data_IF_543735428458
#
_entry.id   IF_543735428458
#
_cell.length_a   1.000
_cell.length_b   1.000
_cell.length_c   1.000
_cell.angle_alpha   90.00
_cell.angle_beta   90.00
_cell.angle_gamma   90.00
#
_symmetry.space_group_name_H-M   'P 1'
#
loop_
_entity.id
_entity.type
_entity.pdbx_description
1 polymer ?
#
# COMPACT_ATOMS: atom_id res chain seq x y z
N UNK A 1 -3.35 23.00 3.70
CA UNK A 1 -2.51 22.16 5.00
C UNK A 1 -2.59 20.57 4.07
N UNK A 2 -1.53 19.99 4.41
CA UNK A 2 -1.78 18.07 3.72
C UNK A 2 -2.45 17.76 4.55
N UNK A 3 -3.14 16.89 4.03
CA UNK A 3 -4.52 16.22 4.35
C UNK A 3 -4.22 14.49 4.46
N UNK A 4 -3.02 13.88 3.53
CA UNK A 4 -2.69 12.71 3.75
C UNK A 4 -1.27 12.37 3.19
N UNK A 5 -0.38 11.75 4.05
CA UNK A 5 1.26 11.29 3.57
C UNK A 5 0.51 10.13 2.66
N UNK A 6 1.50 9.73 1.40
CA UNK A 6 1.96 8.72 0.83
C UNK A 6 3.01 7.87 1.01
N UNK A 7 3.05 7.02 1.30
CA UNK A 7 4.32 6.31 1.27
C UNK A 7 4.43 5.50 -0.13
N UNK A 8 5.40 6.14 -0.76
CA UNK A 8 6.16 5.14 -2.13
C UNK A 8 7.36 4.15 -1.78
N UNK A 9 6.78 2.55 -2.05
CA UNK A 9 8.22 2.03 -2.05
C UNK A 9 8.23 1.51 -3.92
N UNK A 10 9.67 1.93 -3.96
CA UNK A 10 10.03 1.69 -5.32
C UNK A 10 11.36 0.96 -5.23
N UNK A 11 11.60 0.16 -6.54
CA UNK A 11 12.84 -0.50 -6.64
C UNK A 11 13.08 0.14 -8.58
N UNK A 12 14.32 1.38 -8.57
CA UNK A 12 14.15 2.14 -9.48
C UNK A 12 15.19 1.26 -10.58
N UNK A 13 14.91 -0.02 -11.25
CA UNK A 13 16.09 -0.45 -11.70
C UNK A 13 16.31 -0.27 -12.88
N UNK A 14 15.15 0.32 -13.85
CA UNK A 14 15.32 0.60 -15.36
C UNK A 14 14.45 1.86 -15.70
N UNK A 15 14.63 2.52 -16.88
CA UNK A 15 13.24 3.53 -17.19
C UNK A 15 11.99 3.34 -17.29
N UNK A 16 11.99 2.06 -17.25
CA UNK A 16 10.49 1.86 -17.26
C UNK A 16 9.91 1.88 -16.09
N UNK A 17 10.27 1.20 -14.63
CA UNK A 17 9.92 1.26 -13.03
C UNK A 17 10.08 2.63 -12.79
N UNK A 18 11.45 3.97 -12.89
CA UNK A 18 11.27 5.32 -13.39
C UNK A 18 9.50 6.25 -13.50
N UNK A 19 9.47 5.29 -15.20
CA UNK A 19 8.27 6.36 -15.74
C UNK A 19 6.86 5.79 -15.00
N UNK A 20 7.25 4.81 -14.31
CA UNK A 20 5.99 3.68 -13.56
C UNK A 20 5.61 4.28 -12.57
N UNK A 21 6.31 4.71 -11.65
CA UNK A 21 6.38 5.75 -10.40
C UNK A 21 6.65 6.76 -10.29
N UNK A 22 6.68 7.51 -11.64
CA UNK A 22 6.41 9.35 -12.00
C UNK A 22 5.05 9.32 -12.33
N UNK A 23 4.62 8.12 -12.91
CA UNK A 23 3.33 8.50 -13.53
C UNK A 23 2.16 8.23 -12.18
N UNK A 24 2.37 7.55 -11.38
CA UNK A 24 1.62 6.52 -10.11
C UNK A 24 1.62 8.22 -8.91
N UNK A 25 2.97 8.72 -8.89
CA UNK A 25 2.64 10.33 -8.05
C UNK A 25 2.31 11.77 -8.84
N UNK A 26 2.49 11.57 -10.42
CA UNK A 26 1.81 12.46 -11.06
C UNK A 26 -0.48 12.65 -11.06
N UNK A 27 -0.23 11.09 -11.04
CA UNK A 27 -1.71 10.87 -10.88
C UNK A 27 -2.16 11.01 -9.82
N UNK A 28 -1.36 11.12 -9.22
CA UNK A 28 -1.63 11.39 -7.38
C UNK A 28 -2.14 12.47 -7.05
N UNK A 29 -1.22 13.42 -7.65
CA UNK A 29 -1.27 15.33 -7.50
C UNK A 29 -2.56 15.55 -8.57
N UNK A 30 -2.64 15.01 -9.25
CA UNK A 30 -3.40 15.72 -10.33
C UNK A 30 -5.18 15.27 -10.09
N UNK A 31 -5.08 13.88 -9.05
CA UNK A 31 -6.74 13.67 -8.59
C UNK A 31 -7.13 14.23 -7.67
N UNK A 32 -6.87 15.31 -6.96
CA UNK A 32 -7.37 15.83 -6.02
C UNK A 32 -6.96 17.76 -6.49
N UNK A 33 -7.57 18.57 -5.67
CA UNK A 33 -6.84 19.77 -5.07
C UNK A 33 -5.27 19.75 -4.75
N UNK A 34 -4.62 20.88 -5.30
CA UNK A 34 -2.91 21.27 -5.34
C UNK A 34 -2.91 20.89 -3.31
N UNK A 35 -1.80 20.53 -2.76
CA UNK A 35 -1.24 20.50 -1.54
C UNK A 35 -2.41 19.61 -0.68
N UNK A 36 -2.76 18.75 -1.08
CA UNK A 36 -3.63 17.40 -0.13
C UNK A 36 -2.70 16.77 0.05
N UNK A 37 -1.23 16.31 -0.29
CA UNK A 37 -0.62 15.19 -0.72
C UNK A 37 0.74 15.58 -0.53
N UNK A 38 1.30 14.78 0.92
CA UNK A 38 2.69 14.88 1.03
C UNK A 38 3.34 13.52 1.07
N UNK A 39 3.66 13.56 -0.20
CA UNK A 39 4.54 11.99 -1.10
C UNK A 39 5.96 12.18 -0.50
N UNK A 40 6.00 10.91 -0.31
CA UNK A 40 7.31 10.79 0.11
C UNK A 40 7.55 8.96 0.01
N UNK A 41 8.98 9.14 -1.07
CA UNK A 41 9.25 7.87 -1.95
C UNK A 41 10.32 7.23 -0.75
N UNK A 42 10.59 5.87 -0.87
CA UNK A 42 11.28 4.77 -0.66
C UNK A 42 11.99 4.27 -1.46
N UNK A 43 12.85 4.60 -1.67
CA UNK A 43 13.70 4.07 -3.10
C UNK A 43 14.87 2.83 -2.71
N UNK A 44 14.36 1.82 -3.13
CA UNK A 44 15.32 0.08 -2.43
C UNK A 44 16.40 0.39 -3.39
N UNK A 45 16.86 0.80 -4.70
CA UNK A 45 17.90 0.42 -5.26
C UNK A 45 18.69 1.33 -4.71
N UNK A 46 19.85 0.77 -4.54
CA UNK A 46 20.98 1.64 -3.78
C UNK A 46 21.95 2.42 -4.41
N UNK A 47 21.30 1.98 -6.08
CA UNK A 47 22.60 3.11 -7.19
C UNK A 47 21.41 3.59 -8.06
N UNK A 48 19.97 3.72 -7.96
CA UNK A 48 19.15 4.85 -8.15
C UNK A 48 20.07 5.94 -8.56
N UNK A 49 19.72 7.00 -9.22
CA UNK A 49 20.04 8.13 -9.19
C UNK A 49 18.81 9.03 -9.77
N UNK A 50 17.76 8.11 -9.84
CA UNK A 50 16.50 9.06 -10.60
C UNK A 50 15.90 9.88 -9.25
N UNK A 51 15.30 10.77 -9.72
CA UNK A 51 14.87 11.91 -8.66
C UNK A 51 13.69 11.80 -9.07
N UNK A 52 12.45 12.00 -8.07
CA UNK A 52 10.96 12.13 -8.19
C UNK A 52 10.68 13.54 -7.41
N UNK A 53 9.53 13.83 -8.28
CA UNK A 53 8.30 14.84 -7.62
C UNK A 53 7.99 14.49 -6.40
N UNK A 54 8.64 14.48 -5.57
CA UNK A 54 8.38 14.10 -4.35
C UNK A 54 8.50 14.99 -2.73
N UNK A 55 8.10 15.34 -1.78
CA UNK A 55 8.37 16.47 -1.13
C UNK A 55 9.70 15.83 -0.18
N UNK A 56 9.91 14.08 -0.15
CA UNK A 56 11.01 13.45 0.74
C UNK A 56 11.03 12.23 -0.33
N UNK A 57 12.80 12.23 -0.33
CA UNK A 57 12.92 10.74 -1.06
C UNK A 57 14.30 10.13 -0.56
N UNK A 58 14.08 9.15 0.20
CA UNK A 58 15.15 8.46 1.21
C UNK A 58 15.64 7.28 0.31
N UNK A 59 17.27 7.26 0.46
CA UNK A 59 17.17 5.66 -0.08
C UNK A 59 18.05 5.19 1.62
N UNK A 60 17.59 3.95 1.64
CA UNK A 60 17.94 3.52 3.24
C UNK A 60 19.20 2.37 3.26
N UNK A 61 19.82 2.81 3.96
CA UNK A 61 21.17 2.25 3.97
C UNK A 61 21.33 0.42 4.30
N UNK A 62 19.83 0.59 4.61
CA UNK A 62 19.98 -1.07 5.53
C UNK A 62 19.38 -2.28 4.07
N UNK A 63 19.87 -3.44 4.51
CA UNK A 63 19.11 -4.19 3.50
C UNK A 63 17.61 -4.39 3.08
N UNK A 64 17.44 -4.66 1.93
CA UNK A 64 15.90 -4.45 1.86
C UNK A 64 15.14 -5.37 2.79
N UNK A 65 14.07 -4.75 3.31
CA UNK A 65 12.83 -5.59 3.88
C UNK A 65 11.88 -4.73 4.16
N UNK A 66 10.67 -4.96 3.33
CA UNK A 66 9.12 -4.04 3.13
C UNK A 66 9.37 -3.52 4.24
N UNK A 67 9.12 -3.98 5.58
CA UNK A 67 8.48 -3.23 6.82
C UNK A 67 9.75 -2.34 7.13
N UNK A 68 10.59 -3.16 7.12
CA UNK A 68 11.90 -1.94 7.59
C UNK A 68 11.79 -0.33 6.75
N UNK A 69 11.85 -0.78 5.58
CA UNK A 69 11.34 0.21 4.22
C UNK A 69 10.42 1.63 4.74
N UNK A 70 9.30 0.36 4.53
CA UNK A 70 7.73 1.06 5.96
C UNK A 70 8.01 1.92 6.48
N UNK A 71 9.13 1.03 7.95
CA UNK A 71 8.91 1.92 9.06
C UNK A 71 10.00 2.94 8.87
N UNK A 72 11.22 3.08 7.74
CA UNK A 72 11.78 4.29 7.92
C UNK A 72 10.80 5.07 7.15
N UNK A 73 9.58 5.16 6.13
CA UNK A 73 9.14 6.31 5.51
C UNK A 73 8.47 6.66 6.45
N UNK A 74 7.30 5.74 7.37
CA UNK A 74 6.30 6.05 8.29
C UNK A 74 6.95 7.74 9.37
N UNK A 75 8.19 7.45 9.67
CA UNK A 75 8.73 8.26 10.42
C UNK A 75 9.06 10.09 9.72
N UNK A 76 8.25 9.90 8.27
CA UNK A 76 8.35 11.23 7.63
C UNK A 76 6.99 11.84 7.52
N UNK A 77 5.91 10.94 8.33
CA UNK A 77 4.53 11.13 8.19
C UNK A 77 4.00 11.91 9.44
N UNK A 78 3.50 12.80 9.11
CA UNK A 78 3.17 14.06 10.34
C UNK A 78 1.30 14.44 9.67
N UNK A 79 0.97 14.16 8.91
CA UNK A 79 -0.65 14.26 8.43
C UNK A 79 -1.54 13.54 9.66
N UNK A 80 -2.47 13.86 9.75
CA UNK A 80 -4.03 13.11 10.55
C UNK A 80 -3.94 11.84 9.33
N UNK A 81 -3.98 11.37 8.40
CA UNK A 81 -3.88 10.58 7.62
C UNK A 81 -2.39 9.96 6.76
N UNK A 82 -2.15 8.66 6.92
CA UNK A 82 -1.09 8.03 6.07
C UNK A 82 -1.53 7.03 5.18
N UNK A 83 -0.52 6.73 4.32
CA UNK A 83 -1.24 6.13 3.06
C UNK A 83 0.56 5.11 2.87
N UNK A 84 -0.20 3.55 2.51
CA UNK A 84 1.24 3.04 1.70
C UNK A 84 1.04 2.73 0.37
N UNK A 85 1.22 2.81 -0.13
CA UNK A 85 1.05 2.56 -1.69
C UNK A 85 2.22 1.63 -2.67
N UNK A 86 2.17 0.91 -3.57
CA UNK A 86 2.75 0.55 -4.51
C UNK A 86 3.23 1.54 -5.56
N UNK A 87 3.95 1.30 -6.45
CA UNK A 87 4.29 2.13 -7.41
C UNK A 87 3.64 2.04 -9.01
N UNK A 88 3.06 1.00 -9.16
CA UNK A 88 2.24 0.27 -10.36
C UNK A 88 0.63 1.01 -10.54
N UNK A 89 0.59 1.84 -9.72
CA UNK A 89 -1.18 2.68 -9.57
C UNK A 89 -1.12 3.68 -10.17
N UNK A 90 -2.44 4.12 -10.27
CA UNK A 90 -3.00 5.48 -11.18
C UNK A 90 -4.56 6.09 -10.28
N UNK A 91 -4.08 6.92 -9.81
CA UNK A 91 -5.01 7.94 -8.34
C UNK A 91 -6.46 8.17 -9.46
N UNK A 92 -7.28 7.80 -9.26
CA UNK A 92 -8.92 8.90 -10.25
C UNK A 92 -9.22 9.94 -9.23
N UNK A 93 -9.58 10.77 -9.91
CA UNK A 93 -10.39 12.00 -9.26
C UNK A 93 -11.31 11.56 -8.21
N UNK A 94 -10.86 12.60 -7.12
CA UNK A 94 -11.49 12.57 -6.33
C UNK A 94 -11.71 11.31 -5.17
N UNK A 95 -10.35 10.18 -5.72
CA UNK A 95 -10.61 8.96 -4.79
C UNK A 95 -10.32 9.27 -3.06
N UNK A 96 -9.66 10.64 -2.86
CA UNK A 96 -9.06 10.38 -1.61
C UNK A 96 -10.36 11.31 -0.95
N UNK A 97 -11.08 12.38 -1.68
CA UNK A 97 -11.94 12.85 -1.13
C UNK A 97 -13.18 11.90 -0.73
N UNK A 98 -13.64 10.92 -1.53
CA UNK A 98 -14.21 10.10 -1.00
C UNK A 98 -13.86 8.83 -0.09
N UNK A 99 -12.15 8.67 -0.08
CA UNK A 99 -12.02 7.78 0.41
C UNK A 99 -12.40 8.54 2.09
N UNK A 100 -11.84 9.96 2.36
CA UNK A 100 -12.24 10.84 3.65
C UNK A 100 -13.59 10.72 4.36
N UNK A 101 -14.12 10.58 3.84
CA UNK A 101 -15.32 10.87 3.37
C UNK A 101 -15.91 9.69 4.15
N UNK A 102 -16.05 8.61 3.84
CA UNK A 102 -16.09 7.36 4.09
C UNK A 102 -15.47 6.99 5.70
N UNK A 103 -14.11 7.35 5.78
CA UNK A 103 -13.77 7.54 7.19
C UNK A 103 -14.61 7.96 7.71
N UNK A 104 -14.95 9.36 8.12
CA UNK A 104 -16.14 10.11 8.66
C UNK A 104 -17.27 8.90 8.85
N UNK A 105 -17.83 9.11 7.91
CA UNK A 105 -19.22 8.48 7.60
C UNK A 105 -19.65 6.82 8.46
N UNK A 106 -18.70 6.14 7.82
CA UNK A 106 -18.31 4.82 8.71
C UNK A 106 -17.62 4.57 9.73
N UNK A 107 -16.81 5.93 10.30
CA UNK A 107 -16.03 5.82 11.50
C UNK A 107 -15.03 4.48 10.83
N UNK A 108 -14.38 4.43 10.10
CA UNK A 108 -13.38 3.90 9.72
C UNK A 108 -11.80 4.16 10.60
N UNK A 109 -10.84 3.08 11.23
CA UNK A 109 -9.54 3.38 11.42
C UNK A 109 -8.58 3.58 10.23
N UNK A 110 -8.86 2.38 9.59
CA UNK A 110 -8.21 2.08 7.91
C UNK A 110 -9.07 1.67 7.08
N UNK A 111 -8.65 1.94 5.78
CA UNK A 111 -9.20 1.91 4.44
C UNK A 111 -8.34 1.50 3.15
N UNK A 112 -8.68 0.28 2.19
CA UNK A 112 -8.34 0.26 1.19
C UNK A 112 -9.45 0.85 -0.19
N UNK A 113 -8.52 1.38 -1.52
CA UNK A 113 -9.16 1.63 -2.62
C UNK A 113 -9.68 0.45 -2.85
N UNK A 114 -10.97 0.94 -4.16
CA UNK A 114 -11.30 -0.09 -5.15
C UNK A 114 -10.46 -0.32 -6.52
N UNK A 115 -9.73 -1.21 -6.73
CA UNK A 115 -9.12 -1.38 -8.23
C UNK A 115 -10.31 -1.50 -9.18
N UNK A 116 -10.80 -0.77 -10.25
CA UNK A 116 -11.35 -0.87 -10.73
C UNK A 116 -11.22 -1.93 -12.13
N UNK A 117 -9.51 -1.75 -12.33
CA UNK A 117 -8.48 -2.53 -13.44
C UNK A 117 -8.77 -4.03 -13.18
N UNK A 118 -9.12 -4.99 -14.16
CA UNK A 118 -9.35 -6.30 -14.33
C UNK A 118 -7.31 -6.85 -14.67
N UNK A 119 -7.05 -7.26 -13.61
CA UNK A 119 -5.89 -7.59 -13.66
C UNK A 119 -5.67 -9.16 -13.85
N UNK A 120 -4.82 -9.31 -14.83
CA UNK A 120 -4.66 -11.28 -15.63
C UNK A 120 -3.76 -11.87 -14.55
N UNK A 121 -3.63 -12.57 -13.51
CA UNK A 121 -2.92 -13.30 -13.06
C UNK A 121 -3.35 -14.02 -12.33
N UNK A 122 -2.45 -14.69 -11.38
CA UNK A 122 -2.84 -15.95 -10.43
C UNK A 122 -3.68 -15.91 -9.32
N UNK A 123 -3.91 -14.42 -8.97
CA UNK A 123 -4.53 -13.79 -7.64
C UNK A 123 -5.73 -13.62 -8.53
N UNK A 124 -6.46 -14.26 -9.93
CA UNK A 124 -7.90 -13.67 -10.05
C UNK A 124 -9.11 -13.74 -9.33
N UNK A 125 -9.42 -14.52 -8.61
CA UNK A 125 -10.23 -14.91 -7.70
C UNK A 125 -10.93 -13.94 -6.66
N UNK A 126 -9.82 -13.28 -6.24
CA UNK A 126 -10.04 -12.71 -5.27
C UNK A 126 -10.00 -10.84 -5.72
N UNK A 127 -9.35 -10.55 -6.58
CA UNK A 127 -8.88 -9.21 -7.10
C UNK A 127 -10.57 -9.18 -7.93
N UNK A 128 -11.37 -10.47 -8.65
CA UNK A 128 -12.79 -10.70 -9.46
C UNK A 128 -13.91 -9.48 -8.29
N UNK A 129 -13.60 -9.79 -7.00
CA UNK A 129 -14.48 -9.33 -5.71
C UNK A 129 -14.44 -7.60 -5.88
N UNK A 130 -13.58 -6.86 -6.59
CA UNK A 130 -13.36 -5.67 -6.39
C UNK A 130 -14.05 -5.15 -8.10
N UNK A 131 -13.90 -6.40 -8.88
CA UNK A 131 -14.76 -5.75 -10.03
C UNK A 131 -16.48 -5.52 -9.40
N UNK A 132 -16.72 -6.77 -8.59
CA UNK A 132 -18.51 -7.17 -8.54
C UNK A 132 -19.10 -5.55 -7.63
N UNK A 133 -17.84 -5.12 -6.23
CA UNK A 133 -18.16 -4.53 -6.00
C UNK A 133 -18.74 -3.33 -6.25
N UNK A 134 -19.77 -2.73 -6.13
CA UNK A 134 -20.20 -1.70 -6.54
C UNK A 134 -19.37 -0.02 -5.62
N UNK A 135 -19.42 0.70 -6.76
CA UNK A 135 -19.10 1.84 -6.06
C UNK A 135 -19.38 2.91 -5.04
N UNK A 136 -20.95 2.54 -5.09
CA UNK A 136 -21.34 3.08 -3.81
C UNK A 136 -21.67 2.30 -2.41
N UNK A 137 -20.21 0.88 -2.35
CA UNK A 137 -20.58 -0.05 -1.22
C UNK A 137 -19.10 0.32 -0.36
N UNK A 138 -19.43 0.70 0.89
CA UNK A 138 -18.02 0.34 1.58
C UNK A 138 -18.26 -1.04 2.52
N UNK A 139 -17.32 -1.75 2.27
CA UNK A 139 -17.53 -3.12 2.74
C UNK A 139 -16.35 -3.51 3.97
N UNK A 140 -17.36 -3.57 4.98
CA UNK A 140 -16.23 -3.95 6.37
C UNK A 140 -15.43 -5.36 6.15
N UNK A 141 -14.40 -5.57 6.63
CA UNK A 141 -13.66 -6.35 6.55
C UNK A 141 -12.03 -6.61 6.57
N UNK A 142 -11.41 -7.77 6.81
CA UNK A 142 -9.89 -8.03 6.88
C UNK A 142 -9.42 -9.09 6.06
N UNK A 143 -10.27 -9.56 4.59
CA UNK A 143 -10.05 -10.27 3.94
C UNK A 143 -8.52 -9.45 2.88
N UNK A 144 -7.51 -10.33 3.28
CA UNK A 144 -6.24 -10.04 2.19
C UNK A 144 -6.41 -9.83 1.15
N UNK A 145 -6.45 -9.07 0.10
CA UNK A 145 -6.50 -8.82 -1.32
C UNK A 145 -7.72 -8.61 -1.86
N UNK A 146 -8.37 -8.60 -0.53
CA UNK A 146 -10.14 -8.03 -1.50
C UNK A 146 -10.35 -6.46 -0.50
N UNK A 147 -10.57 -6.76 0.36
CA UNK A 147 -11.02 -5.57 2.13
C UNK A 147 -9.93 -4.84 2.17
N UNK A 148 -8.88 -5.82 2.63
CA UNK A 148 -7.04 -5.40 2.76
C UNK A 148 -6.29 -5.08 1.30
N UNK A 149 -6.03 -4.01 0.72
CA UNK A 149 -5.40 -4.20 -0.46
C UNK A 149 -3.84 -3.95 0.05
N UNK A 150 -3.04 -4.89 0.17
CA UNK A 150 -1.73 -4.64 0.58
C UNK A 150 -0.47 -3.94 -0.33
N UNK A 151 -1.35 -3.95 -1.65
CA UNK A 151 -0.59 -2.80 -2.46
C UNK A 151 -1.38 -1.47 -2.46
N UNK A 152 -2.40 -1.33 -1.59
CA UNK A 152 -2.48 0.28 -1.05
C UNK A 152 -3.50 0.44 0.11
N UNK A 153 -3.03 0.44 1.02
CA UNK A 153 -3.86 0.84 2.17
C UNK A 153 -3.61 2.69 2.91
N UNK A 154 -4.79 2.90 3.52
CA UNK A 154 -4.53 4.12 4.63
C UNK A 154 -5.24 4.10 6.01
N UNK A 155 -4.43 5.22 6.99
CA UNK A 155 -4.84 4.70 7.86
C UNK A 155 -4.81 6.06 8.56
N UNK A 156 -5.78 6.23 9.78
CA UNK A 156 -5.82 7.93 11.15
C UNK A 156 -4.22 7.53 11.17
N UNK A 157 -3.67 8.92 11.74
CA UNK A 157 -2.72 9.33 12.78
C UNK A 157 -1.96 8.43 13.85
N UNK A 158 -3.61 7.97 14.97
CA UNK A 158 -3.63 7.29 15.67
C UNK A 158 -3.22 5.93 15.74
N UNK A 159 -3.83 5.63 14.74
CA UNK A 159 -3.23 3.85 14.31
C UNK A 159 -2.03 3.71 13.49
N UNK A 160 -1.49 4.60 13.06
CA UNK A 160 -0.21 5.13 12.42
C UNK A 160 0.90 4.76 13.90
N UNK A 161 0.79 5.55 14.83
CA UNK A 161 1.16 6.07 15.86
C UNK A 161 1.33 4.21 16.43
N UNK A 162 0.76 3.54 16.80
CA UNK A 162 0.77 2.40 17.33
C UNK A 162 0.82 1.36 16.49
N UNK A 163 0.08 0.99 15.03
CA UNK A 163 0.86 0.07 14.65
C UNK A 163 2.22 0.14 14.08
N UNK A 164 3.21 1.13 14.01
CA UNK A 164 4.48 1.22 13.58
C UNK A 164 5.32 1.12 14.56
N UNK A 165 6.24 0.49 14.83
CA UNK A 165 7.18 -0.49 14.05
C UNK A 165 6.47 -1.78 13.33
N UNK A 166 6.11 -1.98 11.65
CA UNK A 166 5.55 -2.79 11.49
C UNK A 166 6.92 -4.32 11.92
N UNK A 167 6.45 -5.50 11.89
CA UNK A 167 7.03 -6.63 12.27
C UNK A 167 8.14 -6.88 11.13
N UNK A 168 9.53 -7.00 11.21
CA UNK A 168 10.26 -6.40 10.31
C UNK A 168 10.47 -8.01 10.09
N UNK A 169 10.37 -9.28 10.78
CA UNK A 169 10.52 -10.85 10.63
C UNK A 169 9.54 -11.16 9.07
N UNK A 170 8.54 -10.14 8.80
CA UNK A 170 7.76 -10.40 7.58
C UNK A 170 8.63 -9.16 6.60
N UNK A 171 9.66 -9.60 6.14
CA UNK A 171 10.41 -8.98 4.61
C UNK A 171 9.77 -8.88 3.23
N UNK A 172 8.78 -9.68 3.49
CA UNK A 172 8.11 -9.49 2.03
C UNK A 172 6.88 -10.24 1.80
N UNK A 173 6.53 -11.73 2.59
CA UNK A 173 5.33 -12.01 2.49
C UNK A 173 4.64 -12.25 3.81
N UNK A 174 3.39 -12.26 4.02
CA UNK A 174 2.82 -12.40 5.22
C UNK A 174 2.98 -11.11 5.70
N UNK A 175 3.39 -10.16 5.55
CA UNK A 175 3.18 -8.39 6.04
C UNK A 175 1.56 -8.19 6.19
N UNK A 176 1.26 -8.48 4.75
CA UNK A 176 -0.34 -8.06 5.06
C UNK A 176 -1.54 -9.10 5.87
N UNK A 177 -0.81 -10.22 6.34
CA UNK A 177 -1.51 -10.80 6.96
C UNK A 177 -1.06 -10.43 8.60
N UNK A 178 0.17 -10.03 8.58
CA UNK A 178 0.40 -9.95 10.23
C UNK A 178 -0.32 -8.35 10.66
N UNK A 179 -0.39 -7.34 9.56
CA UNK A 179 -1.12 -6.49 9.95
C UNK A 179 -2.44 -6.15 9.90
N UNK A 180 -3.12 -6.70 9.19
CA UNK A 180 -4.68 -7.50 9.09
C UNK A 180 -5.00 -8.18 11.01
N UNK A 181 -4.50 -8.69 11.02
CA UNK A 181 -4.26 -9.91 12.49
C UNK A 181 -3.94 -8.88 13.53
N UNK A 182 -2.74 -7.32 13.85
CA UNK A 182 -2.92 -6.48 14.53
C UNK A 182 -4.04 -5.60 15.05
N UNK A 183 -4.59 -5.40 13.37
CA UNK A 183 -6.00 -4.51 13.22
C UNK A 183 -6.79 -5.12 13.95
N UNK A 184 -7.27 -6.05 13.74
CA UNK A 184 -8.21 -7.02 14.78
C UNK A 184 -8.11 -7.04 16.20
N UNK A 185 -6.65 -7.63 16.42
CA UNK A 185 -6.76 -7.45 17.88
C UNK A 185 -6.87 -5.85 18.60
N UNK A 186 -6.64 -5.10 17.78
CA UNK A 186 -7.14 -3.63 18.30
C UNK A 186 -8.85 -3.28 18.12
N UNK A 187 -9.55 -3.90 17.27
CA UNK A 187 -10.88 -3.75 17.05
C UNK A 187 -11.10 -2.62 15.97
N UNK A 188 -9.62 -2.43 15.13
CA UNK A 188 -9.73 -0.83 14.24
C UNK A 188 -10.76 -2.07 12.87
N UNK A 189 -11.33 -0.73 12.89
CA UNK A 189 -12.38 -0.94 11.89
C UNK A 189 -11.74 -0.48 10.09
N UNK A 190 -11.84 -1.61 9.29
CA UNK A 190 -10.89 -1.55 8.04
C UNK A 190 -12.48 -1.68 7.40
N UNK A 191 -12.50 -1.12 5.84
CA UNK A 191 -12.80 -1.14 4.68
C UNK A 191 -12.24 -1.25 3.64
N UNK A 192 -12.81 -1.69 2.63
CA UNK A 192 -12.98 -1.63 1.08
C UNK A 192 -13.96 -0.52 0.70
N UNK A 193 -13.38 0.89 0.29
CA UNK A 193 -14.45 1.68 0.00
C UNK A 193 -14.46 1.88 -1.85
N UNK A 194 -15.86 1.52 -2.00
CA UNK A 194 -15.95 1.31 -3.45
C UNK A 194 -15.90 2.68 -4.61
N UNK A 195 -16.11 3.80 -3.54
CA UNK A 195 -16.26 4.85 -4.06
C UNK A 195 -14.78 5.59 -4.40
N UNK A 196 -14.00 5.05 -3.91
CA UNK A 196 -12.66 5.18 -3.47
C UNK A 196 -11.78 4.82 -5.14
N UNK A 197 -11.36 5.01 -6.03
CA UNK A 197 -10.88 4.24 -7.30
C UNK A 197 -9.50 4.55 -7.43
N UNK A 198 -8.74 3.90 -7.44
CA UNK A 198 -7.19 3.41 -7.53
C UNK A 198 -6.96 2.18 -8.53
N UNK A 199 -6.67 2.65 -9.93
CA UNK A 199 -5.77 1.22 -10.50
C UNK A 199 -4.85 0.85 -10.28
N UNK A 200 -4.26 -0.47 -10.01
CA UNK A 200 -3.47 -1.34 -9.83
C UNK A 200 -2.89 -2.49 -10.92
N UNK A 201 -1.97 -2.23 -11.48
CA UNK A 201 -1.44 -3.09 -12.68
C UNK A 201 -1.06 -3.72 -12.49
N UNK A 202 -0.17 -4.48 -10.91
CA UNK A 202 0.27 -5.37 -10.40
C UNK A 202 0.96 -6.57 -11.46
N UNK A 203 1.93 -6.50 -11.63
CA UNK A 203 2.52 -7.28 -12.56
C UNK A 203 4.06 -7.32 -12.48
N UNK A 204 5.05 -6.46 -11.78
CA UNK A 204 6.67 -6.50 -12.17
C UNK A 204 7.56 -7.29 -11.26
N UNK A 205 6.89 -6.81 -9.76
CA UNK A 205 7.53 -7.57 -8.34
C UNK A 205 7.45 -9.27 -8.67
N UNK A 206 6.08 -9.63 -9.59
CA UNK A 206 6.20 -11.27 -8.88
C UNK A 206 6.95 -11.96 -10.08
N UNK A 207 7.43 -11.25 -11.33
CA UNK A 207 7.86 -12.12 -12.55
C UNK A 207 9.42 -12.03 -12.35
N UNK A 208 9.75 -11.02 -11.35
CA UNK A 208 11.67 -11.23 -11.00
C UNK A 208 11.59 -12.17 -10.09
N UNK A 209 10.21 -12.10 -9.35
CA UNK A 209 10.73 -13.14 -7.90
C UNK A 209 10.28 -14.63 -8.72
N UNK A 210 9.66 -15.25 -9.48
CA UNK A 210 9.05 -16.34 -10.26
C UNK A 210 10.47 -16.92 -10.98
N UNK A 211 11.46 -15.88 -11.19
CA UNK A 211 12.78 -16.58 -12.21
C UNK A 211 13.43 -17.38 -11.63
N UNK A 212 13.57 -16.67 -10.16
CA UNK A 212 14.58 -17.34 -9.29
C UNK A 212 15.00 -18.48 -8.51
N UNK A 213 13.27 -18.83 -8.69
CA UNK A 213 13.30 -20.10 -7.45
C UNK A 213 13.63 -19.64 -6.10
N UNK A 214 13.47 -18.33 -5.61
CA UNK A 214 13.60 -18.12 -4.13
C UNK A 214 12.47 -17.81 -3.74
N UNK A 215 11.32 -17.99 -4.38
CA UNK A 215 9.88 -17.48 -4.18
C UNK A 215 9.23 -18.30 -3.07
N UNK A 216 9.63 -19.54 -3.33
CA UNK A 216 8.63 -20.99 -2.51
C UNK A 216 8.72 -20.97 -0.98
N UNK A 217 10.80 -20.96 -1.32
CA UNK A 217 11.35 -20.94 0.01
C UNK A 217 11.00 -20.15 0.99
N UNK A 218 10.89 -18.78 0.50
CA UNK A 218 11.03 -17.92 1.31
C UNK A 218 9.32 -17.70 1.91
N UNK A 219 8.89 -17.92 1.22
CA UNK A 219 6.90 -17.81 1.71
C UNK A 219 7.06 -18.89 2.59
N UNK A 220 7.16 -20.12 2.73
CA UNK A 220 7.49 -21.18 3.21
C UNK A 220 7.82 -20.93 4.89
N UNK A 221 9.33 -19.74 4.67
CA UNK A 221 9.79 -19.42 5.59
C UNK A 221 9.11 -18.62 6.61
N UNK A 222 8.30 -17.56 6.01
CA UNK A 222 7.36 -16.41 6.69
C UNK A 222 5.93 -17.52 7.00
N UNK A 223 5.27 -17.69 6.30
CA UNK A 223 4.00 -19.00 6.85
C UNK A 223 4.60 -19.35 7.93
N UNK A 224 5.65 -20.13 8.15
CA UNK A 224 5.65 -20.49 9.60
C UNK A 224 5.75 -19.81 10.79
N UNK A 225 6.68 -18.58 10.57
CA UNK A 225 6.68 -17.18 11.12
C UNK A 225 5.22 -17.07 11.90
N UNK A 226 4.75 -17.00 10.61
CA UNK A 226 2.93 -15.91 10.87
C UNK A 226 2.31 -17.19 11.78
N UNK A 227 2.16 -18.62 11.38
CA UNK A 227 1.46 -19.30 12.00
C UNK A 227 2.67 -19.50 13.82
N UNK A 228 3.55 -19.35 13.73
CA UNK A 228 3.69 -19.45 15.57
C UNK A 228 3.64 -18.22 15.96
N UNK A 229 3.43 -17.00 15.46
CA UNK A 229 2.87 -15.41 15.81
C UNK A 229 1.42 -15.60 16.09
N UNK A 230 0.86 -16.21 15.28
CA UNK A 230 -1.05 -16.29 15.51
C UNK A 230 -1.60 -17.25 15.84
N UNK A 231 -0.73 -18.27 16.02
CA UNK A 231 -1.81 -19.76 15.72
C UNK A 231 -2.03 -20.39 14.80
#
# INVERSE_FOLDING_TARGET
MTELDVIFLTNTADQGIYQMTKNAIQSLRDSEEPGKFKIIVIESNKTSTYKYDADEQIHPKEDFNYNTYLNIGSKYCDSDYSAVSNNDVIFRKNWWTKMKQSFIEHNLDTASPKSPTEQFGIVQRVEMKHRYTPITKVVEGYEVAYTFCGWFWAMKKDVREWLFPLDEQFSFFYQDNDIVMRLKEKNCKHALVGGSLVEHFGQRSHKILHQNGTYLKHTFALEKNFHQKWG
#
